data_IF_083610153839
#
_entry.id   IF_083610153839
#
_cell.length_a   1.000
_cell.length_b   1.000
_cell.length_c   1.000
_cell.angle_alpha   90.00
_cell.angle_beta   90.00
_cell.angle_gamma   90.00
#
_symmetry.space_group_name_H-M   'P 1'
#
loop_
_entity.id
_entity.type
_entity.pdbx_description
1 polymer ?
#
# COMPACT_ATOMS: atom_id res chain seq x y z
N UNK A 1 9.49 9.37 -22.54
CA UNK A 1 9.18 9.56 -20.66
C UNK A 1 8.08 10.05 -19.95
N UNK A 2 7.56 10.05 -19.23
CA UNK A 2 6.16 10.23 -18.90
C UNK A 2 6.16 11.33 -18.27
N UNK A 3 4.90 12.48 -18.05
CA UNK A 3 4.69 13.39 -17.34
C UNK A 3 4.47 12.66 -15.91
N UNK A 4 5.29 13.02 -14.29
CA UNK A 4 4.61 13.06 -13.55
C UNK A 4 2.85 14.14 -13.35
N UNK A 5 3.05 14.34 -13.42
CA UNK A 5 1.31 15.55 -13.48
C UNK A 5 0.17 14.40 -13.78
N UNK A 6 0.76 13.32 -14.30
CA UNK A 6 -0.26 12.23 -15.39
C UNK A 6 -0.64 11.34 -14.01
N UNK A 7 0.03 11.20 -13.04
CA UNK A 7 -0.19 10.12 -11.95
C UNK A 7 -0.78 10.36 -10.53
N UNK A 8 -1.40 9.65 -10.16
CA UNK A 8 -2.90 10.00 -9.41
C UNK A 8 -3.01 9.50 -7.99
N UNK A 9 -2.41 7.59 -8.17
CA UNK A 9 -1.96 6.59 -6.74
C UNK A 9 -0.43 6.56 -5.96
N UNK A 10 -0.11 7.12 -5.51
CA UNK A 10 1.53 6.32 -5.55
C UNK A 10 1.00 5.09 -4.45
N UNK A 11 1.95 4.15 -4.60
CA UNK A 11 1.90 2.67 -3.99
C UNK A 11 3.39 2.46 -3.60
N UNK A 12 3.27 2.33 -2.76
CA UNK A 12 4.75 2.42 -1.49
C UNK A 12 4.85 1.00 -0.99
N UNK A 13 6.40 0.15 -1.40
CA UNK A 13 6.57 -1.31 -0.99
C UNK A 13 7.61 -1.23 0.00
N UNK A 14 7.71 -1.98 0.79
CA UNK A 14 9.14 -2.05 2.09
C UNK A 14 9.80 -3.10 1.68
N UNK A 15 9.59 -3.93 1.30
CA UNK A 15 10.61 -5.12 0.63
C UNK A 15 10.39 -5.73 -1.19
N UNK A 16 12.06 -5.99 -1.52
CA UNK A 16 11.81 -6.25 -3.01
C UNK A 16 11.18 -7.04 -3.17
N UNK A 17 10.55 -8.85 -2.39
CA UNK A 17 9.29 -9.55 -3.14
C UNK A 17 7.56 -9.36 -3.31
N UNK A 18 7.75 -8.05 -2.29
CA UNK A 18 6.63 -6.83 -2.44
C UNK A 18 6.44 -6.43 -4.11
N UNK A 19 7.57 -5.27 -4.09
CA UNK A 19 8.00 -4.89 -5.11
C UNK A 19 7.74 -5.79 -6.40
N UNK A 20 8.68 -6.83 -6.59
CA UNK A 20 8.15 -7.59 -7.44
C UNK A 20 7.00 -8.27 -7.94
N UNK A 21 5.86 -8.73 -7.15
CA UNK A 21 4.57 -8.77 -6.90
C UNK A 21 3.82 -7.41 -7.90
N UNK A 22 4.11 -6.24 -6.75
CA UNK A 22 3.54 -5.30 -7.25
C UNK A 22 3.58 -4.95 -9.15
N UNK A 23 4.66 -4.90 -9.48
CA UNK A 23 4.88 -4.51 -10.64
C UNK A 23 4.73 -5.85 -11.58
N UNK A 24 4.45 -6.48 -11.14
CA UNK A 24 3.77 -8.36 -11.90
C UNK A 24 1.84 -7.54 -12.33
N UNK A 25 1.23 -6.83 -11.37
CA UNK A 25 0.18 -6.80 -11.49
C UNK A 25 -0.49 -5.46 -11.73
N UNK A 26 0.42 -4.06 -12.84
CA UNK A 26 0.76 -3.81 -13.23
C UNK A 26 -0.40 -3.66 -14.81
N UNK A 27 -1.04 -3.36 -14.99
CA UNK A 27 -2.01 -3.85 -16.68
C UNK A 27 -1.08 -3.34 -17.43
N UNK A 28 -0.55 -2.39 -17.96
CA UNK A 28 0.34 -1.68 -18.67
C UNK A 28 1.49 -0.77 -17.84
N UNK A 29 2.85 -1.21 -18.01
CA UNK A 29 4.08 -0.33 -17.21
C UNK A 29 4.20 1.10 -18.65
N UNK A 30 4.49 1.86 -17.91
CA UNK A 30 4.78 3.09 -18.48
C UNK A 30 6.13 3.38 -18.59
N UNK A 31 7.03 4.46 -19.44
CA UNK A 31 8.29 4.75 -19.51
C UNK A 31 8.69 5.85 -17.95
N UNK A 32 10.15 6.27 -17.41
CA UNK A 32 10.88 6.27 -16.71
C UNK A 32 9.81 7.81 -16.22
N UNK A 33 10.16 8.44 -15.82
CA UNK A 33 9.81 9.96 -15.23
C UNK A 33 10.23 11.07 -16.28
N UNK A 34 9.82 12.06 -16.96
CA UNK A 34 10.45 12.64 -17.60
C UNK A 34 11.51 13.64 -16.58
N UNK A 35 10.89 13.78 -15.42
CA UNK A 35 11.66 14.91 -14.30
C UNK A 35 11.31 13.84 -12.87
N UNK A 36 11.97 14.65 -11.88
CA UNK A 36 11.90 13.98 -10.27
C UNK A 36 12.23 15.04 -9.68
N UNK A 37 11.56 15.44 -8.49
CA UNK A 37 12.11 17.24 -7.66
C UNK A 37 13.10 16.65 -7.35
N UNK A 38 14.30 17.95 -6.86
CA UNK A 38 15.63 17.71 -6.73
C UNK A 38 15.75 17.34 -5.40
N UNK A 39 16.39 16.55 -5.19
CA UNK A 39 17.38 15.53 -3.91
C UNK A 39 16.44 14.19 -3.79
N UNK A 40 15.14 14.36 -4.48
CA UNK A 40 14.39 12.95 -4.87
C UNK A 40 15.24 11.75 -4.81
N UNK A 41 15.66 10.72 -4.18
CA UNK A 41 16.43 9.63 -4.34
C UNK A 41 15.58 8.51 -4.38
N UNK A 42 14.32 8.74 -4.71
CA UNK A 42 13.48 7.49 -5.30
C UNK A 42 13.69 7.17 -6.03
N UNK A 43 13.50 5.43 -6.29
CA UNK A 43 13.57 4.99 -7.97
C UNK A 43 12.54 4.59 -8.03
N UNK A 44 11.56 5.08 -9.30
CA UNK A 44 9.84 4.60 -9.69
C UNK A 44 9.97 3.67 -10.82
N UNK A 45 8.92 2.55 -10.30
CA UNK A 45 8.31 2.06 -11.59
C UNK A 45 6.81 3.02 -11.70
N UNK A 46 6.40 3.30 -12.96
CA UNK A 46 5.55 3.65 -13.42
C UNK A 46 4.57 2.65 -14.20
N UNK A 47 3.29 2.85 -14.23
CA UNK A 47 2.03 1.85 -14.92
C UNK A 47 0.41 2.59 -14.64
N UNK A 48 0.00 1.84 -15.00
CA UNK A 48 -1.64 1.66 -14.36
C UNK A 48 -2.02 0.31 -14.66
N UNK A 49 -3.09 0.79 -13.37
CA UNK A 49 -4.24 -0.30 -12.96
C UNK A 49 -5.49 0.39 -13.24
N UNK A 50 -5.94 -0.34 -14.23
CA UNK A 50 -7.62 0.08 -14.47
C UNK A 50 -7.32 0.95 -15.24
N UNK A 51 -8.04 2.30 -14.99
CA UNK A 51 -8.35 3.15 -14.93
C UNK A 51 -7.29 4.53 -14.21
N UNK A 52 -6.67 4.03 -13.45
CA UNK A 52 -5.39 4.73 -12.28
C UNK A 52 -3.91 4.94 -12.94
N UNK A 53 -3.59 5.51 -13.28
CA UNK A 53 -2.22 5.95 -13.44
C UNK A 53 -1.26 5.61 -12.17
N UNK A 54 -0.42 4.65 -11.69
CA UNK A 54 -0.18 4.44 -10.58
C UNK A 54 1.65 4.98 -10.96
N UNK A 55 1.99 5.37 -9.56
CA UNK A 55 3.54 5.66 -9.35
C UNK A 55 3.91 4.36 -8.58
N UNK A 56 4.98 4.02 -8.69
CA UNK A 56 5.36 2.43 -7.60
C UNK A 56 6.80 3.28 -7.65
N UNK A 57 6.99 3.18 -5.59
CA UNK A 57 8.54 3.33 -4.79
C UNK A 57 8.93 2.15 -4.16
N UNK A 58 9.78 1.83 -3.79
CA UNK A 58 10.41 0.83 -3.23
C UNK A 58 11.55 1.29 -1.94
N UNK A 59 10.81 0.88 -0.94
CA UNK A 59 11.94 1.39 -0.05
C UNK A 59 13.40 1.32 -0.16
N UNK A 60 14.71 2.08 0.46
CA UNK A 60 16.02 1.49 -0.25
C UNK A 60 16.43 0.21 0.06
N UNK A 61 17.14 -0.32 -0.09
CA UNK A 61 17.82 -2.04 0.10
C UNK A 61 18.27 -1.83 1.10
N UNK A 62 18.04 -2.84 2.42
CA UNK A 62 17.64 -3.02 3.63
C UNK A 62 17.92 -2.01 4.52
N UNK A 63 16.88 -0.82 4.31
CA UNK A 63 16.23 -0.44 4.90
C UNK A 63 14.59 -0.88 5.05
N UNK A 64 14.36 -0.06 6.42
CA UNK A 64 12.72 -0.91 6.82
C UNK A 64 12.38 0.45 7.76
N UNK A 65 11.14 0.35 7.80
CA UNK A 65 10.02 1.18 8.72
C UNK A 65 9.67 2.71 8.36
N UNK A 66 8.74 3.02 9.48
CA UNK A 66 8.06 4.18 9.06
C UNK A 66 9.02 5.61 8.63
N UNK A 67 10.14 5.30 9.23
CA UNK A 67 10.55 6.75 9.20
C UNK A 67 10.89 6.58 7.61
N UNK A 68 11.71 5.67 7.51
CA UNK A 68 12.03 5.58 5.78
C UNK A 68 10.90 5.24 4.88
N UNK A 69 9.61 4.90 4.95
CA UNK A 69 8.71 4.85 4.38
C UNK A 69 7.89 6.52 4.05
N UNK A 70 8.13 7.34 5.15
CA UNK A 70 7.59 8.39 5.20
C UNK A 70 8.46 9.41 4.41
N UNK A 71 9.86 9.46 4.31
CA UNK A 71 10.79 9.99 3.70
C UNK A 71 10.71 9.72 1.85
N UNK A 72 10.46 7.95 1.74
CA UNK A 72 9.74 7.82 0.28
C UNK A 72 8.65 8.62 -0.10
N UNK A 73 7.62 8.66 0.46
CA UNK A 73 6.43 8.87 0.58
C UNK A 73 6.38 10.41 0.13
N UNK A 74 7.44 11.11 0.89
CA UNK A 74 7.57 12.92 0.98
C UNK A 74 7.90 12.77 -0.29
N UNK A 75 9.44 12.58 -0.94
CA UNK A 75 9.95 12.49 -2.13
C UNK A 75 8.97 12.23 -3.22
N UNK A 76 8.06 11.45 -2.87
CA UNK A 76 6.99 10.87 -4.16
C UNK A 76 5.98 11.88 -4.30
N UNK A 77 5.68 12.94 -3.35
CA UNK A 77 4.43 13.67 -3.69
C UNK A 77 5.27 15.19 -3.87
N UNK A 78 6.24 15.16 -4.19
CA UNK A 78 7.00 16.16 -4.51
C UNK A 78 7.45 16.06 -5.86
N UNK A 79 7.85 14.56 -6.60
CA UNK A 79 8.00 14.58 -7.86
C UNK A 79 6.86 14.63 -8.73
N UNK A 80 5.67 13.94 -7.99
CA UNK A 80 4.41 13.22 -8.48
C UNK A 80 3.36 14.54 -7.59
N UNK A 81 3.22 15.64 -8.30
CA UNK A 81 2.49 16.22 -7.40
C UNK A 81 0.67 16.41 -7.15
N UNK A 82 0.08 15.48 -8.72
CA UNK A 82 -1.19 15.23 -8.62
C UNK A 82 -1.44 14.30 -7.90
N UNK A 83 -1.00 13.36 -7.21
CA UNK A 83 -1.05 12.08 -6.29
C UNK A 83 -1.67 12.54 -5.21
N UNK A 84 -3.43 11.70 -5.49
CA UNK A 84 -4.64 11.99 -4.42
C UNK A 84 -4.63 11.09 -3.35
N UNK A 85 -3.95 9.94 -3.96
CA UNK A 85 -3.78 8.78 -2.58
C UNK A 85 -2.61 8.24 -2.72
N UNK A 86 -2.17 8.07 -1.91
CA UNK A 86 -0.54 7.14 -1.13
C UNK A 86 -1.47 5.54 -0.81
N UNK A 87 -0.70 4.87 -1.33
CA UNK A 87 -1.03 3.26 -0.35
C UNK A 87 0.52 2.71 -0.04
N UNK A 88 0.44 2.04 0.80
CA UNK A 88 1.44 1.21 1.48
C UNK A 88 1.28 -0.14 1.49
N UNK A 89 1.32 -1.00 0.74
CA UNK A 89 1.02 -2.42 0.01
C UNK A 89 1.75 -3.37 0.36
N UNK A 90 2.09 -4.27 1.40
CA UNK A 90 3.15 -5.59 1.40
C UNK A 90 2.10 -6.35 2.30
N UNK A 91 3.44 -7.11 2.92
CA UNK A 91 3.27 -8.36 3.78
C UNK A 91 3.23 -8.13 5.28
N UNK A 92 2.24 -8.55 6.31
CA UNK A 92 1.65 -8.25 7.38
C UNK A 92 1.83 -9.62 8.20
N UNK A 93 1.88 -9.72 9.09
CA UNK A 93 1.92 -10.57 10.15
C UNK A 93 0.16 -10.70 10.69
N UNK A 94 -0.37 -11.40 11.12
CA UNK A 94 -1.46 -11.84 11.38
C UNK A 94 -1.36 -12.40 12.79
N UNK A 95 -2.42 -12.01 13.73
CA UNK A 95 -2.53 -12.42 15.40
C UNK A 95 -3.91 -12.64 15.37
N UNK A 96 -4.44 -14.03 15.24
CA UNK A 96 -5.82 -14.57 15.42
C UNK A 96 -6.10 -14.77 16.75
N UNK A 97 -7.66 -14.69 16.90
CA UNK A 97 -7.93 -14.92 18.31
C UNK A 97 -9.25 -15.99 17.84
N UNK A 98 -10.07 -16.04 19.06
CA UNK A 98 -11.26 -16.60 19.23
C UNK A 98 -12.38 -15.24 18.28
N UNK A 99 -12.15 -14.50 18.36
CA UNK A 99 -13.31 -13.45 17.48
C UNK A 99 -12.65 -12.85 16.84
N UNK A 100 -11.17 -13.33 16.07
CA UNK A 100 -11.05 -12.62 14.95
C UNK A 100 -10.50 -14.23 14.60
N UNK A 101 -10.85 -14.07 13.06
CA UNK A 101 -10.45 -15.16 12.46
C UNK A 101 -9.51 -14.55 11.25
N UNK A 102 -8.38 -14.35 11.37
CA UNK A 102 -7.17 -13.78 10.16
C UNK A 102 -6.34 -14.92 9.92
N UNK A 103 -6.07 -15.51 8.60
CA UNK A 103 -5.27 -16.72 7.88
C UNK A 103 -4.10 -16.16 7.35
N UNK A 104 -3.52 -16.95 6.70
CA UNK A 104 -2.43 -16.60 5.61
C UNK A 104 -2.85 -16.79 4.63
N UNK A 105 -3.21 -15.69 3.77
CA UNK A 105 -3.65 -15.67 2.23
C UNK A 105 -4.37 -14.45 2.36
N UNK A 106 -4.73 -13.92 3.98
CA UNK A 106 -6.27 -12.65 4.29
C UNK A 106 -5.51 -11.63 3.29
N UNK A 107 -6.36 -10.84 2.88
CA UNK A 107 -5.99 -9.32 2.64
C UNK A 107 -6.84 -8.28 3.46
N UNK A 108 -5.97 -7.83 4.33
CA UNK A 108 -6.25 -5.98 5.17
C UNK A 108 -6.22 -5.27 4.62
N UNK A 109 -7.13 -4.70 4.63
CA UNK A 109 -8.05 -3.10 3.86
C UNK A 109 -7.60 -2.18 5.19
N UNK A 110 -7.06 -1.33 5.32
CA UNK A 110 -7.38 -0.46 6.65
C UNK A 110 -8.69 0.25 6.04
N UNK A 111 -9.24 0.63 7.10
CA UNK A 111 -11.07 1.12 7.50
C UNK A 111 -10.72 1.49 8.63
N UNK A 112 -12.11 2.69 8.88
CA UNK A 112 -12.39 3.02 10.42
C UNK A 112 -12.89 2.08 11.28
N UNK A 113 -12.22 2.31 12.14
CA UNK A 113 -12.91 1.43 13.47
C UNK A 113 -13.95 2.41 14.52
N UNK A 114 -15.03 2.64 14.53
CA UNK A 114 -15.89 3.40 15.22
C UNK A 114 -15.76 4.82 14.59
N UNK A 115 -14.38 5.64 15.92
CA UNK A 115 -14.28 7.02 15.18
C UNK A 115 -12.52 6.78 15.40
N UNK A 116 -12.23 5.84 15.34
CA UNK A 116 -10.57 5.66 14.86
C UNK A 116 -10.12 5.31 13.63
N UNK A 117 -8.77 5.59 12.76
CA UNK A 117 -8.39 4.64 11.98
C UNK A 117 -7.98 3.82 12.18
N UNK A 118 -7.89 2.95 11.34
CA UNK A 118 -7.52 1.29 10.77
C UNK A 118 -5.88 1.27 11.45
N UNK A 119 -5.07 2.07 11.52
CA UNK A 119 -3.99 1.85 12.18
C UNK A 119 -3.32 2.83 12.91
N UNK A 120 -3.19 2.29 14.03
CA UNK A 120 -2.42 2.58 15.52
C UNK A 120 -0.62 2.14 15.59
N UNK A 121 -0.20 2.91 16.10
CA UNK A 121 0.68 2.90 16.95
C UNK A 121 1.28 1.87 17.90
N UNK A 122 1.42 0.52 17.96
CA UNK A 122 1.35 -0.35 19.07
C UNK A 122 2.52 -0.31 20.28
N UNK A 123 3.83 0.27 19.37
CA UNK A 123 4.27 0.84 20.46
C UNK A 123 4.89 2.05 20.94
N UNK A 124 3.55 2.64 20.58
CA UNK A 124 3.58 4.41 21.12
C UNK A 124 2.32 4.80 21.81
N UNK A 125 3.18 5.06 23.01
CA UNK A 125 2.15 5.56 24.23
C UNK A 125 2.42 6.31 25.56
N UNK A 126 1.70 5.79 26.54
CA UNK A 126 1.69 6.18 28.12
C UNK A 126 1.90 4.95 28.55
N UNK A 127 2.51 4.91 30.08
CA UNK A 127 2.84 4.33 30.81
C UNK A 127 2.56 5.10 31.73
N UNK A 128 1.25 4.72 32.78
CA UNK A 128 1.08 5.46 33.70
C UNK A 128 1.14 4.70 35.09
N UNK A 129 1.40 5.23 35.91
CA UNK A 129 1.67 4.66 37.20
C UNK A 129 0.02 3.87 38.05
N UNK A 130 0.58 2.73 37.50
CA UNK A 130 -0.68 1.51 38.27
C UNK A 130 -1.90 0.96 37.22
N UNK A 131 -1.46 1.63 35.80
CA UNK A 131 -2.38 1.36 34.71
C UNK A 131 -1.65 0.72 33.84
N UNK A 132 -2.50 -0.14 32.87
CA UNK A 132 -1.75 -0.35 31.36
C UNK A 132 -1.44 0.25 30.52
N UNK A 133 -0.61 -0.14 29.86
CA UNK A 133 -0.19 0.72 28.86
C UNK A 133 -1.21 1.42 27.45
N UNK A 134 -1.20 2.88 27.57
CA UNK A 134 -1.81 3.49 27.18
C UNK A 134 -1.25 3.88 25.46
N UNK A 135 -1.95 3.31 24.28
CA UNK A 135 -2.00 4.17 23.23
C UNK A 135 -2.78 4.93 22.97
N UNK A 136 -1.78 6.30 22.54
CA UNK A 136 -2.02 7.51 22.55
C UNK A 136 -2.00 8.23 20.97
N UNK A 137 -1.47 7.26 19.77
CA UNK A 137 -1.39 7.57 18.41
C UNK A 137 -2.14 6.85 17.42
N UNK A 138 -3.06 7.17 16.60
CA UNK A 138 -3.90 6.63 15.70
C UNK A 138 -3.19 7.47 13.85
N UNK A 139 -3.11 7.02 13.22
CA UNK A 139 -3.56 7.73 12.20
C UNK A 139 -4.81 8.56 11.95
N UNK A 140 -4.70 8.93 10.86
CA UNK A 140 -5.86 9.78 10.14
C UNK A 140 -6.64 8.51 8.95
N UNK A 141 -7.91 8.32 9.42
CA UNK A 141 -8.86 7.51 8.64
C UNK A 141 -8.61 7.70 6.76
N UNK A 142 -8.67 6.70 6.42
CA UNK A 142 -8.77 6.55 4.90
C UNK A 142 -9.80 7.89 4.50
N UNK A 143 -9.51 8.58 3.26
CA UNK A 143 -10.23 9.79 2.94
C UNK A 143 -12.14 8.79 2.22
N UNK A 144 -12.95 9.76 2.33
CA UNK A 144 -14.04 8.97 2.12
C UNK A 144 -14.14 8.38 1.28
N UNK A 145 -13.57 9.02 0.08
CA UNK A 145 -13.33 8.09 -1.38
C UNK A 145 -12.74 6.37 -1.41
N UNK A 146 -11.89 6.34 -0.58
CA UNK A 146 -11.45 5.27 0.14
C UNK A 146 -12.54 4.13 0.71
N UNK A 147 -12.82 4.75 1.17
CA UNK A 147 -13.87 4.12 2.53
C UNK A 147 -15.18 3.47 2.00
N UNK A 148 -15.83 4.43 0.47
CA UNK A 148 -16.58 4.15 -0.29
C UNK A 148 -15.72 2.74 -0.93
N UNK A 149 -14.85 2.90 -1.74
CA UNK A 149 -14.07 1.90 -2.14
C UNK A 149 -14.15 0.95 -1.68
N UNK A 150 -13.90 0.77 -0.99
CA UNK A 150 -13.78 -0.85 0.44
C UNK A 150 -14.90 -0.93 -0.02
N UNK A 151 -15.89 -0.57 0.39
CA UNK A 151 -17.44 -1.19 1.14
C UNK A 151 -18.44 -1.35 -0.65
N UNK A 152 -18.06 -0.80 -1.25
CA UNK A 152 -18.35 -1.21 -2.94
C UNK A 152 -17.41 -2.82 -3.21
N UNK A 153 -16.54 -2.76 -3.44
CA UNK A 153 -15.26 -3.99 -2.64
C UNK A 153 -15.82 -5.01 -2.31
N UNK A 154 -16.55 -4.76 -1.01
CA UNK A 154 -17.02 -6.15 -0.26
C UNK A 154 -17.91 -6.74 -0.47
N UNK A 155 -18.85 -5.54 -1.16
CA UNK A 155 -20.20 -5.84 -1.93
C UNK A 155 -19.78 -6.45 -3.34
N UNK A 156 -19.14 -6.63 -3.74
CA UNK A 156 -18.99 -7.44 -4.99
C UNK A 156 -17.98 -8.72 -4.37
N UNK A 157 -17.33 -8.80 -3.23
CA UNK A 157 -16.76 -9.87 -2.77
C UNK A 157 -17.60 -10.73 -2.19
N UNK A 158 -18.99 -10.18 -1.57
CA UNK A 158 -20.30 -11.33 -0.88
C UNK A 158 -20.91 -11.30 -2.41
N UNK A 159 -20.58 -10.82 -3.33
CA UNK A 159 -21.59 -11.33 -4.25
C UNK A 159 -21.12 -12.78 -5.41
N UNK A 160 -19.96 -12.08 -5.63
CA UNK A 160 -19.34 -12.53 -6.72
C UNK A 160 -18.15 -13.30 -6.56
N UNK A 161 -17.12 -13.10 -5.13
CA UNK A 161 -16.24 -13.49 -5.03
C UNK A 161 -15.01 -12.40 -5.42
N UNK A 162 -13.66 -13.27 -5.54
CA UNK A 162 -12.67 -12.37 -6.36
C UNK A 162 -11.71 -13.48 -7.10
N UNK A 163 -11.18 -13.41 -8.16
CA UNK A 163 -10.41 -13.94 -9.16
C UNK A 163 -8.89 -13.71 -9.03
N UNK A 164 -8.41 -13.61 -7.41
CA UNK A 164 -6.59 -13.40 -7.14
C UNK A 164 -6.27 -14.53 -7.40
N UNK A 165 -6.66 -16.06 -7.17
CA UNK A 165 -5.36 -16.81 -7.75
C UNK A 165 -5.78 -17.24 -9.04
N UNK A 166 -6.81 -16.86 -9.70
CA UNK A 166 -6.52 -16.96 -11.24
C UNK A 166 -5.44 -16.01 -11.50
N UNK A 167 -5.58 -14.32 -11.27
CA UNK A 167 -5.09 -13.70 -11.87
C UNK A 167 -2.89 -14.01 -10.91
N UNK A 168 -2.96 -14.36 -9.93
CA UNK A 168 -1.51 -15.21 -9.75
C UNK A 168 -0.94 -15.83 -10.18
N UNK A 169 -1.47 -17.17 -10.73
CA UNK A 169 -1.47 -18.03 -11.21
C UNK A 169 -0.92 -18.09 -12.66
N UNK A 170 -1.80 -17.04 -13.32
CA UNK A 170 -1.17 -16.31 -14.96
C UNK A 170 -0.11 -15.52 -14.84
N UNK A 171 0.12 -15.07 -13.96
CA UNK A 171 1.71 -14.40 -13.56
C UNK A 171 2.51 -15.54 -13.63
N UNK A 172 2.19 -16.41 -12.57
CA UNK A 172 3.69 -17.11 -12.57
C UNK A 172 3.74 -18.34 -13.21
N UNK A 173 2.47 -18.44 -14.20
CA UNK A 173 2.73 -19.31 -15.70
C UNK A 173 3.78 -18.44 -17.01
N UNK A 174 3.56 -17.09 -16.68
CA UNK A 174 4.54 -16.10 -17.49
C UNK A 174 5.87 -15.65 -17.07
N UNK A 175 6.13 -15.92 -16.03
CA UNK A 175 7.31 -15.44 -15.12
C UNK A 175 7.97 -16.78 -14.33
N UNK A 176 8.47 -17.68 -14.99
CA UNK A 176 8.83 -18.74 -14.65
C UNK A 176 9.96 -18.66 -13.22
N UNK A 177 10.82 -17.48 -13.22
CA UNK A 177 11.30 -17.00 -12.15
C UNK A 177 11.34 -17.14 -10.73
N UNK A 178 9.33 -16.73 -10.43
CA UNK A 178 8.74 -16.36 -9.93
C UNK A 178 8.30 -17.84 -9.03
N UNK A 179 8.12 -18.58 -9.82
CA UNK A 179 7.83 -20.12 -9.07
C UNK A 179 8.41 -20.81 -8.15
#
# INVERSE_FOLDING_TARGET
>A
MSNPEDYTVGWISAIITEAVAAKHFLDQRHQEPQFVAQHDNNVYTLGKIGRHNVVMASLPKDEYGTTTAATVARDMLHSFPNIRIGLIVGIGGGAPSRTHDVRLGDIVVSSRDGDKGGVFQYDYGKTIQDQAFQHTQFLDQPPTVLRAAVGALATEYEADGHTLDEQINQILAQKTRLR
#
